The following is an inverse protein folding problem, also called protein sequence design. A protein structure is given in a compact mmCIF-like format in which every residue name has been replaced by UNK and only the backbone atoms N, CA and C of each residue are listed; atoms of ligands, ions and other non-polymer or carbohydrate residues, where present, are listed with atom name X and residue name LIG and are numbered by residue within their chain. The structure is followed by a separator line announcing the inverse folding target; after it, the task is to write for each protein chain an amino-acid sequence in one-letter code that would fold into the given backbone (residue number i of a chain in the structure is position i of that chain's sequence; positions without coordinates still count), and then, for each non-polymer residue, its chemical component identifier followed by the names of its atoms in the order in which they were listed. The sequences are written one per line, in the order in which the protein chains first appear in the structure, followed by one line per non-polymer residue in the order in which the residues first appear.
data_IF_390622459028
#
_entry.id   IF_390622459028
#
_cell.length_a   1.000
_cell.length_b   1.000
_cell.length_c   1.000
_cell.angle_alpha   90.00
_cell.angle_beta   90.00
_cell.angle_gamma   90.00
#
_symmetry.space_group_name_H-M   'P 1'
#
loop_
_entity.id
_entity.type
_entity.pdbx_description
1 polymer ?
#
# COMPACT_ATOMS: atom_id res chain seq x y z
N UNK A 1 -19.28 -27.87 39.40
CA UNK A 1 -17.69 -27.62 39.41
C UNK A 1 -17.46 -27.92 38.22
N UNK A 2 -16.81 -26.94 37.52
CA UNK A 2 -16.99 -26.42 36.09
C UNK A 2 -15.09 -26.78 36.07
N UNK A 3 -14.98 -27.59 34.86
CA UNK A 3 -13.43 -27.98 34.62
C UNK A 3 -12.59 -26.96 35.07
N UNK A 4 -10.99 -27.18 36.05
CA UNK A 4 -10.28 -26.40 35.58
C UNK A 4 -9.23 -26.19 34.16
N UNK A 5 -9.34 -27.11 33.26
CA UNK A 5 -9.01 -27.47 32.00
C UNK A 5 -9.45 -25.81 31.17
N UNK A 6 -11.04 -25.73 31.24
CA UNK A 6 -11.74 -24.83 30.55
C UNK A 6 -11.11 -23.34 30.09
N UNK A 7 -10.84 -23.02 31.80
CA UNK A 7 -10.05 -21.47 32.12
C UNK A 7 -8.96 -21.88 31.53
N UNK A 8 -7.92 -22.59 31.95
CA UNK A 8 -6.54 -22.76 30.85
C UNK A 8 -6.56 -22.11 29.49
N UNK A 9 -7.41 -23.20 29.10
CA UNK A 9 -7.62 -22.94 27.57
C UNK A 9 -8.17 -21.51 27.14
N UNK A 10 -8.90 -20.73 27.69
CA UNK A 10 -9.71 -19.69 27.16
C UNK A 10 -8.46 -18.72 27.25
N UNK A 11 -7.19 -18.51 28.56
CA UNK A 11 -6.04 -18.10 29.15
C UNK A 11 -5.49 -18.14 27.45
N UNK A 12 -5.19 -19.53 27.46
CA UNK A 12 -4.26 -19.31 26.20
C UNK A 12 -4.42 -19.24 25.09
N UNK A 13 -6.08 -19.08 24.65
CA UNK A 13 -6.44 -18.58 23.81
C UNK A 13 -6.58 -17.44 23.64
N UNK A 14 -6.73 -16.10 24.48
CA UNK A 14 -6.54 -14.88 24.61
C UNK A 14 -5.28 -14.68 24.81
N UNK A 15 -4.19 -15.23 24.95
CA UNK A 15 -2.89 -14.93 24.99
C UNK A 15 -2.14 -14.91 23.34
N UNK A 16 -2.88 -15.96 22.91
CA UNK A 16 -2.61 -16.23 20.99
C UNK A 16 -3.04 -14.98 20.36
N UNK A 17 -4.54 -15.07 20.62
CA UNK A 17 -5.07 -13.78 20.12
C UNK A 17 -4.13 -12.31 20.33
N UNK A 18 -3.57 -12.27 21.36
CA UNK A 18 -2.71 -10.60 21.67
C UNK A 18 -1.59 -11.30 20.74
N UNK A 19 -0.79 -12.16 20.41
CA UNK A 19 0.17 -12.42 19.72
C UNK A 19 0.18 -11.99 18.39
N UNK A 20 -1.19 -12.71 17.84
CA UNK A 20 -1.34 -12.55 16.48
C UNK A 20 -1.66 -11.32 15.77
N UNK A 21 -2.38 -9.95 16.98
CA UNK A 21 -2.75 -9.25 16.88
C UNK A 21 -1.79 -8.01 16.80
N UNK A 22 0.24 -8.32 17.51
CA UNK A 22 1.01 -8.17 17.64
C UNK A 22 1.73 -8.09 16.38
N UNK A 23 1.80 -9.04 15.26
CA UNK A 23 2.30 -9.17 14.17
C UNK A 23 2.37 -8.24 13.27
N UNK A 24 3.13 -7.99 12.68
CA UNK A 24 3.35 -6.23 11.86
C UNK A 24 2.85 -7.25 10.88
N UNK A 25 2.29 -6.00 9.67
CA UNK A 25 1.40 -6.53 8.49
C UNK A 25 2.42 -6.99 7.44
N UNK A 26 3.47 -7.14 7.45
CA UNK A 26 5.18 -7.68 6.50
C UNK A 26 5.31 -8.81 6.99
N UNK A 27 4.72 -9.40 8.21
CA UNK A 27 6.07 -10.03 9.27
C UNK A 27 6.05 -12.00 8.56
N UNK A 28 5.19 -11.77 7.38
CA UNK A 28 5.44 -12.87 6.27
C UNK A 28 6.85 -12.93 5.07
N UNK A 29 6.52 -11.67 4.88
CA UNK A 29 7.67 -11.11 3.81
C UNK A 29 9.29 -10.95 5.08
N UNK A 30 8.94 -10.03 5.79
CA UNK A 30 10.42 -10.45 6.85
C UNK A 30 10.75 -11.60 7.32
N UNK A 31 9.51 -12.66 7.56
CA UNK A 31 10.38 -13.69 8.47
C UNK A 31 11.00 -14.53 7.24
N UNK A 32 10.43 -14.60 5.79
CA UNK A 32 11.19 -15.34 4.87
C UNK A 32 12.24 -14.38 4.33
N UNK A 33 12.50 -12.96 4.36
CA UNK A 33 14.04 -12.30 4.02
C UNK A 33 14.87 -13.04 5.43
N UNK A 34 14.76 -13.02 6.40
CA UNK A 34 15.23 -13.28 7.22
C UNK A 34 16.09 -14.57 7.19
N UNK A 35 14.84 -15.87 6.63
CA UNK A 35 15.62 -17.04 6.63
C UNK A 35 16.29 -17.24 4.74
N UNK A 36 15.83 -16.36 4.09
CA UNK A 36 17.32 -16.12 2.68
C UNK A 36 18.04 -15.62 3.60
N UNK A 37 18.38 -15.13 4.38
CA UNK A 37 19.25 -14.29 5.05
C UNK A 37 20.70 -15.49 5.43
N UNK A 38 19.30 -16.02 6.48
CA UNK A 38 20.36 -17.24 6.80
C UNK A 38 20.92 -18.63 6.10
N UNK A 39 20.37 -18.71 5.10
CA UNK A 39 20.70 -19.68 3.81
C UNK A 39 21.78 -19.04 3.18
N UNK A 40 21.92 -17.56 3.02
CA UNK A 40 23.34 -17.34 2.29
C UNK A 40 24.43 -17.54 3.26
N UNK A 41 24.00 -16.81 4.71
CA UNK A 41 25.50 -17.07 5.45
C UNK A 41 25.62 -18.40 5.56
N UNK A 42 24.67 -19.10 5.85
CA UNK A 42 25.39 -20.73 5.93
C UNK A 42 25.70 -21.59 4.40
N UNK A 43 25.74 -21.23 3.38
CA UNK A 43 25.73 -21.64 2.12
C UNK A 43 26.23 -20.15 0.94
N UNK A 44 27.21 -19.61 0.80
CA UNK A 44 27.34 -18.51 0.36
C UNK A 44 27.38 -19.29 -0.84
N UNK A 45 28.40 -20.12 -1.30
CA UNK A 45 28.35 -20.42 -3.09
C UNK A 45 27.26 -20.94 -3.46
N UNK A 46 26.32 -21.45 -2.55
CA UNK A 46 25.55 -22.48 -3.28
C UNK A 46 24.36 -21.79 -4.46
N UNK A 47 24.15 -21.81 -5.98
CA UNK A 47 23.40 -21.56 -6.73
C UNK A 47 22.42 -21.37 -6.54
N UNK A 48 21.20 -22.60 -5.88
CA UNK A 48 19.68 -22.34 -5.36
C UNK A 48 19.77 -21.68 -4.42
N UNK A 49 20.43 -21.57 -3.65
CA UNK A 49 20.24 -20.36 -2.51
C UNK A 49 20.14 -18.74 -2.85
N UNK A 50 21.04 -18.61 -3.92
CA UNK A 50 21.20 -17.09 -4.95
C UNK A 50 19.84 -17.79 -5.57
N UNK A 51 19.19 -18.42 -6.62
CA UNK A 51 17.77 -18.68 -7.24
C UNK A 51 16.55 -17.93 -6.16
N UNK A 52 16.94 -18.94 -5.28
CA UNK A 52 16.18 -18.64 -4.54
C UNK A 52 16.11 -17.34 -3.69
N UNK A 53 16.65 -16.73 -3.16
CA UNK A 53 16.70 -14.83 -3.23
C UNK A 53 16.28 -14.03 -4.48
N UNK A 54 16.82 -14.42 -5.28
CA UNK A 54 16.21 -13.94 -7.02
C UNK A 54 14.90 -13.88 -6.98
N UNK A 55 14.05 -14.95 -7.02
CA UNK A 55 12.94 -15.62 -7.04
C UNK A 55 11.98 -14.69 -6.14
N UNK A 56 12.31 -14.92 -5.13
CA UNK A 56 11.80 -14.32 -3.66
C UNK A 56 11.43 -12.49 -3.93
N UNK A 57 12.61 -12.01 -4.60
CA UNK A 57 12.89 -10.61 -4.58
C UNK A 57 12.29 -10.33 -5.98
N UNK A 58 11.74 -10.60 -6.90
CA UNK A 58 11.17 -10.80 -7.93
C UNK A 58 9.48 -11.15 -7.57
N UNK A 59 9.25 -12.17 -7.25
CA UNK A 59 7.66 -11.96 -6.24
C UNK A 59 7.53 -11.09 -5.70
N UNK A 60 8.34 -10.46 -4.72
CA UNK A 60 7.67 -9.45 -3.77
C UNK A 60 7.78 -8.23 -4.41
N UNK A 61 8.58 -7.67 -5.14
CA UNK A 61 9.19 -6.52 -6.55
C UNK A 61 7.74 -6.58 -7.74
N UNK A 62 6.87 -7.78 -7.72
CA UNK A 62 5.93 -7.88 -8.77
C UNK A 62 4.73 -8.06 -7.94
N UNK A 63 4.14 -7.72 -7.22
CA UNK A 63 3.11 -7.81 -6.08
C UNK A 63 3.30 -6.30 -5.66
N UNK A 64 4.75 -6.07 -5.51
CA UNK A 64 3.73 -4.07 -4.81
C UNK A 64 3.60 -3.55 -5.87
N UNK A 65 3.30 -2.32 -4.84
CA UNK A 65 2.95 -1.32 -5.99
C UNK A 65 3.70 -0.57 -7.26
N UNK A 66 3.16 -0.22 -8.14
CA UNK A 66 4.13 0.18 -9.50
C UNK A 66 4.93 1.65 -8.88
N UNK A 67 6.06 1.56 -9.27
CA UNK A 67 6.42 3.34 -8.93
C UNK A 67 5.98 4.39 -9.60
N UNK A 68 5.46 4.00 -10.86
CA UNK A 68 4.52 5.03 -11.31
C UNK A 68 2.90 5.27 -10.94
N UNK A 69 2.38 4.13 -10.03
CA UNK A 69 1.30 4.53 -8.76
C UNK A 69 1.53 4.62 -7.82
N UNK A 70 2.72 5.04 -7.40
CA UNK A 70 2.93 6.18 -6.24
C UNK A 70 3.06 7.69 -6.61
N UNK A 71 2.99 8.44 -8.05
CA UNK A 71 3.19 9.61 -8.52
C UNK A 71 1.60 9.87 -8.88
N UNK A 72 0.40 9.43 -9.03
CA UNK A 72 -0.75 10.10 -9.70
C UNK A 72 -1.43 10.58 -8.56
N UNK A 73 -1.53 10.48 -7.08
CA UNK A 73 -1.75 11.18 -6.24
C UNK A 73 -1.10 12.80 -6.20
N UNK A 74 0.18 12.84 -5.82
CA UNK A 74 1.02 13.97 -5.87
C UNK A 74 1.24 14.68 -6.74
N UNK A 75 1.09 14.39 -8.18
CA UNK A 75 0.94 14.86 -9.67
C UNK A 75 -0.58 15.50 -9.74
N UNK A 76 -1.83 15.13 -9.44
CA UNK A 76 -3.16 15.75 -8.99
C UNK A 76 -3.25 16.71 -8.11
N UNK A 77 -2.60 16.55 -7.02
CA UNK A 77 -2.38 17.73 -5.82
C UNK A 77 -1.40 18.78 -6.55
N UNK A 78 -0.46 18.81 -7.26
CA UNK A 78 0.43 19.47 -7.65
C UNK A 78 -0.64 20.45 -8.56
N UNK A 79 -1.34 20.27 -9.78
CA UNK A 79 -2.13 20.32 -10.74
C UNK A 79 -2.97 20.97 -9.58
N UNK A 80 -3.84 20.67 -9.10
CA UNK A 80 -4.93 21.32 -8.29
C UNK A 80 -4.15 22.43 -7.28
N UNK A 81 -3.54 22.75 -7.34
CA UNK A 81 -2.40 23.72 -6.53
C UNK A 81 -2.15 24.36 -7.31
N UNK A 82 -1.59 24.43 -8.67
CA UNK A 82 -1.65 25.41 -10.01
C UNK A 82 -2.88 25.71 -10.00
N UNK A 83 -4.13 25.15 -10.60
CA UNK A 83 -4.90 25.42 -10.51
C UNK A 83 -5.76 26.66 -9.83
N UNK A 84 -4.92 26.57 -8.27
CA UNK A 84 -5.83 27.33 -7.30
C UNK A 84 -4.88 28.82 -7.46
N UNK A 85 -3.58 28.75 -7.48
CA UNK A 85 -3.14 29.79 -7.67
C UNK A 85 -3.28 30.86 -9.08
N UNK A 86 -3.66 29.85 -10.07
CA UNK A 86 -4.48 30.59 -11.21
C UNK A 86 -5.51 31.77 -10.73
N UNK A 87 -6.33 30.65 -10.65
CA UNK A 87 -7.23 31.54 -9.85
C UNK A 87 -7.21 32.66 -9.26
N UNK A 88 -6.48 32.67 -8.16
CA UNK A 88 -6.37 33.97 -7.29
C UNK A 88 -5.79 34.86 -7.58
N UNK A 89 -4.56 34.56 -8.94
CA UNK A 89 -3.72 35.63 -10.24
C UNK A 89 -5.13 36.52 -10.37
N UNK A 90 -6.21 35.59 -11.40
CA UNK A 90 -7.36 35.92 -12.03
C UNK A 90 -8.02 37.34 -10.97
N UNK A 91 -8.32 36.50 -10.04
CA UNK A 91 -9.10 37.39 -9.13
C UNK A 91 -8.39 38.99 -8.99
N UNK A 92 -7.08 38.50 -8.12
CA UNK A 92 -6.29 40.34 -8.23
C UNK A 92 -5.79 40.82 -9.30
N UNK A 93 -5.82 40.25 -10.49
CA UNK A 93 -5.25 40.96 -11.83
C UNK A 93 -6.61 41.46 -12.83
N UNK A 94 -7.59 42.19 -12.08
CA UNK A 94 -9.36 42.53 -12.17
C UNK A 94 -8.97 42.75 -13.94
N UNK A 95 -9.20 41.91 -14.79
CA UNK A 95 -9.79 42.02 -16.19
C UNK A 95 -9.34 40.84 -16.99
N UNK A 96 -8.76 40.18 -16.55
CA UNK A 96 -8.41 38.37 -17.00
C UNK A 96 -9.34 37.41 -16.48
N UNK A 97 -9.87 36.38 -17.23
CA UNK A 97 -10.60 35.70 -16.42
C UNK A 97 -9.87 34.56 -17.23
N UNK A 98 -9.88 33.21 -16.72
CA UNK A 98 -9.98 32.33 -17.20
C UNK A 98 -11.91 31.65 -17.99
N UNK A 99 -11.02 30.86 -19.17
CA UNK A 99 -12.50 30.50 -19.71
C UNK A 99 -12.74 28.83 -19.54
N UNK A 100 -14.19 28.91 -19.59
CA UNK A 100 -14.70 27.70 -19.05
C UNK A 100 -13.70 26.29 -19.56
N UNK A 101 -13.53 26.52 -20.99
CA UNK A 101 -12.59 25.47 -21.46
C UNK A 101 -11.33 25.08 -20.91
N UNK A 102 -10.59 26.40 -21.02
CA UNK A 102 -9.02 26.21 -20.10
C UNK A 102 -9.60 25.35 -18.19
N UNK A 103 -10.57 26.27 -17.76
CA UNK A 103 -10.88 25.51 -16.69
C UNK A 103 -11.40 24.15 -16.70
N UNK A 104 -12.26 23.31 -17.65
CA UNK A 104 -12.77 22.26 -18.10
C UNK A 104 -11.19 21.33 -17.86
N UNK A 105 -10.28 21.87 -19.17
CA UNK A 105 -8.94 21.14 -19.43
C UNK A 105 -8.11 21.14 -18.26
N UNK A 106 -8.20 21.97 -17.56
CA UNK A 106 -7.39 21.44 -16.23
C UNK A 106 -7.70 20.69 -14.93
N UNK A 107 -9.20 20.95 -15.11
CA UNK A 107 -10.05 19.70 -13.63
C UNK A 107 -10.19 18.31 -14.75
N UNK A 108 -9.85 18.72 -16.00
CA UNK A 108 -9.98 16.84 -16.33
C UNK A 108 -9.22 16.35 -16.41
N UNK A 109 -7.20 17.23 -16.50
CA UNK A 109 -6.21 16.75 -16.08
C UNK A 109 -5.85 16.19 -14.77
N UNK A 110 -6.61 16.99 -13.75
CA UNK A 110 -6.78 16.82 -12.08
C UNK A 110 -7.01 15.34 -11.91
N UNK A 111 -8.47 15.31 -12.83
CA UNK A 111 -9.25 14.18 -12.52
C UNK A 111 -8.49 12.70 -13.17
N UNK A 112 -7.63 13.05 -14.09
CA UNK A 112 -7.41 12.37 -14.37
C UNK A 112 -5.97 11.74 -13.66
N UNK A 113 -5.09 12.60 -13.64
CA UNK A 113 -3.98 12.19 -12.66
C UNK A 113 -4.55 11.02 -11.50
N UNK A 114 -5.49 11.96 -10.72
CA UNK A 114 -6.26 10.95 -9.39
C UNK A 114 -6.63 9.69 -9.92
N UNK A 115 -7.60 9.22 -11.27
CA UNK A 115 -7.84 8.12 -12.01
C UNK A 115 -6.72 7.19 -12.16
N UNK A 116 -5.38 7.57 -12.81
CA UNK A 116 -3.94 6.61 -12.88
C UNK A 116 -3.81 5.94 -12.19
N UNK A 117 -4.22 5.62 -10.64
CA UNK A 117 -4.27 5.09 -9.33
C UNK A 117 -4.98 5.30 -8.22
N UNK A 118 -6.14 4.27 -8.31
CA UNK A 118 -7.03 4.83 -7.08
C UNK A 118 -6.28 4.36 -5.84
N UNK A 119 -6.04 5.48 -4.90
CA UNK A 119 -5.27 5.09 -3.31
C UNK A 119 -5.86 3.63 -2.82
N UNK A 120 -5.58 2.94 -1.73
CA UNK A 120 -6.07 1.89 -1.09
C UNK A 120 -7.12 2.32 -0.20
N UNK A 121 -6.92 3.48 0.38
CA UNK A 121 -8.04 4.11 1.38
C UNK A 121 -9.42 4.37 0.54
N UNK A 122 -9.32 4.72 -0.64
CA UNK A 122 -10.74 5.08 -1.21
C UNK A 122 -10.90 3.42 -2.19
N UNK A 123 -10.21 2.35 -2.16
CA UNK A 123 -10.75 1.14 -2.44
C UNK A 123 -11.58 0.59 -1.31
N UNK A 124 -10.95 0.74 0.12
CA UNK A 124 -11.36 0.60 1.31
C UNK A 124 -12.93 1.12 1.54
N UNK A 125 -13.10 2.55 1.18
CA UNK A 125 -14.21 3.30 1.33
C UNK A 125 -15.66 2.42 -0.08
N UNK A 126 -14.70 2.45 -0.92
CA UNK A 126 -16.03 1.66 -1.93
C UNK A 126 -16.07 0.01 -1.93
N UNK A 127 -15.11 -0.66 -0.68
CA UNK A 127 -15.78 -2.30 -0.43
C UNK A 127 -17.00 -1.81 0.99
N UNK A 128 -16.64 -1.12 1.56
CA UNK A 128 -17.52 -0.32 3.05
C UNK A 128 -18.97 0.03 1.89
N UNK A 129 -18.45 0.66 1.22
CA UNK A 129 -20.25 1.27 -0.18
C UNK A 129 -20.72 -0.46 -0.38
N UNK A 130 -20.02 -1.36 -0.98
CA UNK A 130 -20.42 -2.50 -1.68
C UNK A 130 -20.86 -3.51 -0.65
N UNK A 131 -20.46 -3.69 0.01
CA UNK A 131 -20.87 -4.05 1.51
C UNK A 131 -22.16 -4.44 1.96
N UNK A 132 -22.28 -2.79 1.97
CA UNK A 132 -23.51 -2.62 2.53
C UNK A 132 -24.77 -3.09 1.63
N UNK A 133 -24.74 -3.28 -0.07
CA UNK A 133 -25.22 -3.49 -0.75
C UNK A 133 -25.43 -4.88 -1.25
N UNK A 134 -25.05 -5.84 -0.62
CA UNK A 134 -25.08 -7.43 -1.26
C UNK A 134 -24.44 -7.96 -2.02
N UNK A 135 -23.15 -6.87 -2.67
CA UNK A 135 -22.36 -7.12 -3.90
C UNK A 135 -20.92 -7.02 -3.48
N UNK A 136 -20.25 -7.70 -3.04
CA UNK A 136 -18.76 -7.43 -1.88
C UNK A 136 -17.79 -8.05 -2.63
N UNK A 137 -18.13 -9.43 -3.14
CA UNK A 137 -16.70 -9.57 -3.51
C UNK A 137 -15.68 -9.23 -4.32
N UNK A 138 -16.20 -8.70 -5.49
CA UNK A 138 -15.14 -7.92 -6.43
C UNK A 138 -14.55 -7.09 -5.83
N UNK A 139 -15.05 -6.02 -4.98
CA UNK A 139 -14.80 -4.97 -3.94
C UNK A 139 -13.64 -5.52 -2.87
N UNK A 140 -14.32 -6.19 -2.19
CA UNK A 140 -12.72 -6.76 -1.03
C UNK A 140 -11.64 -7.29 -1.57
N UNK A 141 -11.63 -8.23 -3.04
CA UNK A 141 -10.65 -8.26 -2.94
C UNK A 141 -9.46 -7.25 -4.09
N UNK A 142 -10.60 -6.16 -4.34
CA UNK A 142 -9.62 -5.04 -4.78
C UNK A 142 -8.81 -4.37 -4.05
N UNK A 143 -9.70 -4.46 -2.64
CA UNK A 143 -9.04 -3.86 -1.40
C UNK A 143 -8.01 -4.56 -1.11
N UNK A 144 -8.34 -5.84 -0.81
CA UNK A 144 -6.99 -6.43 -0.02
C UNK A 144 -5.72 -6.49 -1.20
N UNK A 145 -6.23 -6.51 -2.44
CA UNK A 145 -4.83 -6.80 -3.47
C UNK A 145 -4.08 -5.19 -3.21
N UNK A 146 -4.83 -3.81 -3.20
CA UNK A 146 -4.53 -2.33 -3.23
C UNK A 146 -3.72 -2.42 -1.86
N UNK A 147 -4.34 -3.00 -0.53
CA UNK A 147 -3.38 -3.31 0.80
C UNK A 147 -2.20 -4.28 0.71
N UNK A 148 -2.10 -5.42 0.38
CA UNK A 148 -1.53 -6.49 0.38
C UNK A 148 0.09 -5.13 -1.04
N UNK A 149 -0.06 -4.73 -2.28
CA UNK A 149 0.44 -3.79 -2.96
C UNK A 149 1.55 -3.23 -2.14
N UNK A 150 0.71 -1.97 -1.13
CA UNK A 150 1.36 -1.32 -0.58
C UNK A 150 1.85 -1.94 0.66
N UNK A 151 1.87 -2.44 1.21
CA UNK A 151 2.43 -3.44 2.36
C UNK A 151 4.01 -3.70 1.44
N UNK A 152 4.09 -4.53 0.28
CA UNK A 152 5.21 -5.02 -0.47
C UNK A 152 5.74 -3.94 -0.82
N UNK A 153 5.39 -3.04 -1.54
CA UNK A 153 6.18 -2.01 -1.90
C UNK A 153 6.82 -1.02 -0.57
N UNK A 154 6.33 -0.99 0.41
CA UNK A 154 6.83 -0.60 1.78
C UNK A 154 8.21 -1.77 2.26
N UNK A 155 7.91 -2.80 2.17
CA UNK A 155 9.30 -4.01 2.13
C UNK A 155 10.20 -3.38 1.23
N UNK A 156 9.78 -3.02 0.08
CA UNK A 156 10.58 -3.25 -1.00
C UNK A 156 11.68 -2.54 -0.59
N UNK A 157 10.88 -0.44 -0.23
CA UNK A 157 11.41 0.14 0.08
C UNK A 157 12.76 0.12 1.06
N UNK A 158 12.02 -0.47 2.22
CA UNK A 158 12.74 -0.71 3.02
C UNK A 158 14.10 -1.53 3.50
N UNK A 159 13.60 -2.78 2.52
CA UNK A 159 14.76 -3.43 2.57
C UNK A 159 15.62 -3.00 1.14
N UNK A 160 15.39 -1.98 0.58
CA UNK A 160 16.57 -1.07 -0.27
C UNK A 160 16.99 -0.18 0.34
N UNK A 161 16.79 0.02 1.80
CA UNK A 161 17.79 1.00 2.56
C UNK A 161 18.32 -0.01 3.79
N UNK A 162 20.09 -0.09 3.89
CA UNK A 162 20.37 -0.78 5.15
C UNK A 162 20.36 0.46 5.60
N UNK A 163 19.49 -0.28 7.29
CA UNK A 163 19.66 0.45 8.38
C UNK A 163 20.88 0.39 8.76
N UNK A 164 21.29 2.16 8.83
CA UNK A 164 22.44 2.57 9.67
C UNK A 164 22.00 2.43 11.53
N UNK A 165 22.36 0.98 11.46
CA UNK A 165 22.49 0.95 12.98
C UNK A 165 24.09 1.76 13.68
N UNK A 166 23.36 2.43 14.77
CA UNK A 166 23.99 3.44 15.57
C UNK A 166 25.41 2.29 15.43
#
# INVERSE_FOLDING_TARGET
MAEPSGRSWLTLSGQQITRLTELPPAYNLQRSAQLLQQLMVLFPDNPHVQEMVDNWQKSVRSRALPEEAMTGWNEGMTRLQQLAERLNRLDEQRGKYMTVSELRTEVFGIMQAFNRHIPAEEQLRRYDEARNQNGSEQQQKQAEMALNQLINRYQVEHAGKPERQP
#
